data_IF_998555532574
#
_entry.id   IF_998555532574
#
_cell.length_a   1.000
_cell.length_b   1.000
_cell.length_c   1.000
_cell.angle_alpha   90.00
_cell.angle_beta   90.00
_cell.angle_gamma   90.00
#
_symmetry.space_group_name_H-M   'P 1'
#
loop_
_entity.id
_entity.type
_entity.pdbx_description
1 polymer ?
#
# COMPACT_ATOMS: atom_id res chain seq x y z
N UNK A 1 10.31 -27.09 -13.46
CA UNK A 1 10.47 -26.60 -12.60
C UNK A 1 10.12 -27.17 -11.41
N UNK A 2 10.44 -27.38 -10.29
CA UNK A 2 9.97 -28.16 -9.10
C UNK A 2 8.74 -27.29 -8.55
N UNK A 3 7.87 -27.93 -7.89
CA UNK A 3 6.44 -27.19 -6.82
C UNK A 3 6.61 -26.73 -6.16
N UNK A 4 7.49 -25.26 -6.10
CA UNK A 4 7.88 -24.04 -5.44
C UNK A 4 6.38 -23.24 -4.99
N UNK A 5 5.82 -23.81 -3.95
CA UNK A 5 4.45 -23.09 -4.04
C UNK A 5 4.90 -21.77 -3.30
N UNK A 6 5.72 -20.75 -2.95
CA UNK A 6 6.18 -19.89 -2.16
C UNK A 6 7.63 -19.31 -2.67
N UNK A 7 7.57 -18.07 -3.37
CA UNK A 7 8.42 -17.15 -4.18
C UNK A 7 8.95 -16.21 -2.74
N UNK A 8 9.95 -15.83 -2.75
CA UNK A 8 10.19 -14.67 -1.89
C UNK A 8 11.64 -13.95 -2.61
N UNK A 9 10.88 -12.47 -2.99
CA UNK A 9 11.87 -11.65 -4.01
C UNK A 9 12.37 -10.72 -3.21
N UNK A 10 13.49 -10.25 -3.14
CA UNK A 10 14.05 -9.07 -2.45
C UNK A 10 14.40 -8.09 -3.17
N UNK A 11 14.31 -6.90 -3.89
CA UNK A 11 14.39 -5.93 -5.09
C UNK A 11 14.78 -6.18 -5.99
N UNK A 12 14.42 -7.23 -6.24
CA UNK A 12 14.19 -7.75 -8.03
C UNK A 12 14.27 -6.90 -8.96
N UNK A 13 13.56 -5.57 -8.86
CA UNK A 13 14.07 -4.85 -10.16
C UNK A 13 15.46 -4.32 -9.94
N UNK A 14 16.18 -4.52 -9.18
CA UNK A 14 17.41 -3.83 -9.16
C UNK A 14 18.05 -4.48 -10.65
N UNK A 15 18.85 -2.93 -11.38
CA UNK A 15 19.53 -3.49 -12.15
C UNK A 15 19.03 -3.83 -13.33
N UNK A 16 17.55 -4.23 -13.37
CA UNK A 16 16.64 -4.45 -15.03
C UNK A 16 16.35 -3.67 -15.32
N UNK A 17 16.78 -3.14 -16.69
CA UNK A 17 16.06 -2.44 -17.86
C UNK A 17 14.84 -2.70 -18.02
N UNK A 18 14.45 -1.56 -18.89
CA UNK A 18 12.22 -1.64 -18.71
C UNK A 18 11.82 -3.08 -19.52
N UNK A 19 12.72 -3.77 -20.46
CA UNK A 19 12.34 -4.87 -21.03
C UNK A 19 12.63 -5.91 -19.68
N UNK A 20 13.54 -6.39 -18.95
CA UNK A 20 14.14 -7.15 -18.22
C UNK A 20 12.57 -7.11 -16.77
N UNK A 21 12.21 -5.47 -16.85
CA UNK A 21 11.22 -5.31 -15.78
C UNK A 21 9.70 -5.72 -16.57
N UNK A 22 9.33 -5.27 -17.67
CA UNK A 22 8.50 -6.13 -17.93
C UNK A 22 8.34 -7.58 -17.83
N UNK A 23 9.44 -8.59 -18.59
CA UNK A 23 9.36 -10.12 -18.36
C UNK A 23 9.26 -9.97 -16.97
N UNK A 24 9.56 -9.81 -16.05
CA UNK A 24 9.75 -10.17 -14.69
C UNK A 24 8.21 -9.50 -13.63
N UNK A 25 7.31 -8.47 -14.54
CA UNK A 25 6.10 -8.72 -14.56
C UNK A 25 5.29 -9.66 -14.73
N UNK A 26 5.22 -10.03 -16.08
CA UNK A 26 4.56 -10.83 -16.69
C UNK A 26 4.91 -12.45 -16.49
N UNK A 27 6.10 -12.61 -15.62
CA UNK A 27 6.24 -13.99 -15.32
C UNK A 27 5.42 -13.96 -13.65
N UNK A 28 5.73 -13.11 -12.82
CA UNK A 28 5.42 -12.97 -11.52
C UNK A 28 3.44 -12.72 -11.40
N UNK A 29 3.11 -12.32 -12.19
CA UNK A 29 1.68 -12.05 -12.65
C UNK A 29 0.85 -13.70 -13.20
N UNK A 30 1.80 -14.51 -13.73
CA UNK A 30 1.73 -15.61 -13.93
C UNK A 30 1.72 -16.93 -13.12
N UNK A 31 2.68 -16.35 -11.90
CA UNK A 31 3.54 -17.74 -11.03
C UNK A 31 2.30 -18.01 -10.95
N UNK A 32 1.70 -19.41 -10.16
CA UNK A 32 1.01 -20.15 -9.74
C UNK A 32 0.90 -20.38 -8.27
N UNK A 33 2.09 -19.90 -7.73
CA UNK A 33 2.26 -19.98 -5.73
C UNK A 33 2.17 -18.47 -5.80
N UNK A 34 2.07 -18.59 -4.27
CA UNK A 34 2.38 -17.30 -3.19
C UNK A 34 3.53 -16.77 -3.54
N UNK A 35 3.67 -15.62 -4.01
CA UNK A 35 4.67 -14.44 -3.56
C UNK A 35 5.03 -13.30 -2.88
N UNK A 36 5.82 -13.71 -2.15
CA UNK A 36 6.33 -12.05 -1.26
C UNK A 36 7.03 -11.22 -1.90
N UNK A 37 6.80 -10.32 -2.03
CA UNK A 37 7.92 -9.13 -3.01
C UNK A 37 8.39 -8.06 -1.76
N UNK A 38 9.77 -7.71 -1.77
CA UNK A 38 10.13 -6.05 -1.69
C UNK A 38 10.99 -5.77 -2.51
N UNK A 39 9.96 -4.25 -1.90
CA UNK A 39 10.37 -3.08 -3.80
C UNK A 39 10.31 -1.96 -2.85
N UNK A 40 10.98 -1.11 -3.25
CA UNK A 40 11.15 0.28 -3.24
C UNK A 40 10.37 1.10 -4.66
N UNK A 41 10.37 0.41 -5.78
CA UNK A 41 9.67 0.85 -6.97
C UNK A 41 8.06 0.72 -6.66
N UNK A 42 7.28 1.04 -6.34
CA UNK A 42 6.16 2.16 -6.16
C UNK A 42 5.66 1.48 -7.60
N UNK A 43 6.01 1.89 -8.94
CA UNK A 43 5.51 1.80 -10.20
C UNK A 43 5.32 0.19 -10.67
N UNK A 44 6.55 -0.27 -10.01
CA UNK A 44 6.41 -1.95 -10.38
C UNK A 44 5.07 -2.52 -9.50
N UNK A 45 5.15 -2.38 -8.17
CA UNK A 45 4.10 -3.08 -7.52
C UNK A 45 2.59 -2.83 -7.68
N UNK A 46 2.46 -1.36 -8.24
CA UNK A 46 1.19 -1.30 -8.64
C UNK A 46 0.77 -2.04 -9.98
N UNK A 47 1.97 -2.48 -10.68
CA UNK A 47 1.48 -3.15 -11.99
C UNK A 47 0.88 -4.90 -11.64
N UNK A 48 1.78 -5.07 -10.47
CA UNK A 48 1.46 -6.31 -10.12
C UNK A 48 -0.05 -6.83 -9.16
N UNK A 49 -0.54 -5.54 -8.67
CA UNK A 49 -1.75 -5.35 -8.63
C UNK A 49 -1.95 -6.63 -6.85
N UNK A 50 -0.62 -6.42 -6.13
CA UNK A 50 -0.62 -7.28 -4.95
C UNK A 50 -1.08 -6.65 -4.03
N UNK A 51 -1.19 -7.65 -3.01
CA UNK A 51 -1.70 -6.34 -1.34
C UNK A 51 -0.50 -6.31 -1.11
N UNK A 52 -0.44 -4.51 -0.80
CA UNK A 52 0.66 -3.93 -0.35
C UNK A 52 0.96 -3.58 0.88
N UNK A 53 2.10 -3.55 1.85
CA UNK A 53 2.49 -3.43 2.80
C UNK A 53 3.41 -2.36 2.71
N UNK A 54 3.14 -1.18 2.99
CA UNK A 54 4.13 -0.14 3.62
C UNK A 54 5.05 0.09 5.23
N UNK A 55 6.46 0.00 4.86
CA UNK A 55 7.12 0.06 5.99
C UNK A 55 7.73 1.45 6.19
N UNK A 56 6.89 2.33 6.99
CA UNK A 56 7.92 3.55 7.56
C UNK A 56 8.08 3.57 9.15
N UNK A 57 9.00 4.46 9.49
CA UNK A 57 9.02 4.63 10.62
C UNK A 57 8.90 3.43 11.91
N UNK A 58 9.59 2.17 10.59
CA UNK A 58 9.97 0.90 11.24
C UNK A 58 8.91 0.78 11.85
N UNK A 59 7.15 1.27 11.81
CA UNK A 59 6.16 0.68 11.65
C UNK A 59 5.69 -0.28 10.70
N UNK A 60 4.68 -1.12 10.44
CA UNK A 60 3.82 -1.90 8.78
C UNK A 60 2.40 -1.44 8.90
N UNK A 61 2.58 -0.64 7.35
CA UNK A 61 1.16 0.00 7.56
C UNK A 61 0.25 -0.41 6.82
N UNK A 62 -1.06 -0.92 7.19
CA UNK A 62 -1.64 -1.43 5.90
C UNK A 62 -2.39 -0.82 4.84
N UNK A 63 -2.86 -1.54 3.77
CA UNK A 63 -2.83 -0.71 2.53
C UNK A 63 -4.39 -0.25 2.54
N UNK A 64 -5.59 -0.73 3.41
CA UNK A 64 -6.88 0.29 3.41
C UNK A 64 -6.69 1.83 3.76
N UNK A 65 -5.29 2.17 3.81
CA UNK A 65 -5.24 3.39 3.82
C UNK A 65 -4.94 4.39 3.04
N UNK A 66 -4.31 3.73 1.43
CA UNK A 66 -3.96 4.20 0.55
C UNK A 66 -4.61 4.05 -0.42
N UNK A 67 -5.46 3.03 -1.23
CA UNK A 67 -6.66 2.43 -1.89
C UNK A 67 -7.22 3.92 -2.22
N UNK A 68 -6.88 4.79 -2.88
CA UNK A 68 -8.11 5.89 -4.17
C UNK A 68 -7.11 6.99 -4.34
N UNK A 69 -5.64 7.10 -5.00
CA UNK A 69 -5.54 7.89 -5.75
C UNK A 69 -6.47 7.89 -7.43
N UNK A 70 -7.97 8.21 -7.09
CA UNK A 70 -8.99 8.43 -8.06
C UNK A 70 -10.34 9.24 -7.59
N UNK A 71 -9.45 10.48 -7.45
CA UNK A 71 -10.46 11.15 -7.48
C UNK A 71 -12.40 11.36 -7.06
N UNK A 72 -12.37 11.65 -6.21
CA UNK A 72 -13.52 12.46 -5.24
C UNK A 72 -12.70 13.35 -4.24
N UNK A 73 -13.22 14.66 -3.65
CA UNK A 73 -13.49 15.20 -2.38
C UNK A 73 -14.15 13.87 -1.06
N UNK A 74 -14.86 13.68 -1.63
CA UNK A 74 -15.97 12.55 -0.82
C UNK A 74 -15.45 11.25 -0.64
N UNK A 75 -14.62 11.19 -1.37
CA UNK A 75 -14.23 9.38 -1.23
C UNK A 75 -12.29 9.46 -0.18
N UNK A 76 -12.04 10.63 -0.60
CA UNK A 76 -11.01 11.24 0.88
C UNK A 76 -11.70 11.34 2.28
N UNK A 77 -12.96 11.87 2.38
CA UNK A 77 -13.48 12.43 3.53
C UNK A 77 -13.93 10.85 4.05
N UNK A 78 -14.50 9.74 3.15
CA UNK A 78 -14.98 8.66 3.68
C UNK A 78 -13.63 8.04 4.48
N UNK A 79 -12.49 8.04 3.64
CA UNK A 79 -11.51 7.29 3.93
C UNK A 79 -10.94 7.70 5.09
N UNK A 80 -10.75 8.88 5.34
CA UNK A 80 -10.54 9.41 6.94
C UNK A 80 -10.87 9.31 7.88
N UNK A 81 -12.51 9.22 7.83
CA UNK A 81 -13.39 9.17 8.77
C UNK A 81 -13.04 7.45 9.02
N UNK A 82 -12.92 6.36 8.15
CA UNK A 82 -12.48 5.20 8.36
C UNK A 82 -11.06 4.64 9.21
N UNK A 83 -10.24 5.50 8.48
CA UNK A 83 -8.51 5.31 9.27
C UNK A 83 -9.09 6.17 10.75
N UNK A 84 -10.04 6.82 11.09
CA UNK A 84 -10.12 7.69 12.88
C UNK A 84 -10.87 6.43 13.18
N UNK A 85 -11.71 5.56 12.57
CA UNK A 85 -12.05 4.60 13.56
C UNK A 85 -11.11 3.16 13.52
N UNK A 86 -10.26 3.36 12.83
CA UNK A 86 -9.49 2.24 13.02
C UNK A 86 -8.19 2.33 13.96
N UNK A 87 -8.50 4.02 13.93
CA UNK A 87 -6.78 4.83 14.72
C UNK A 87 -7.28 4.79 16.26
N UNK A 88 -8.48 4.49 16.70
CA UNK A 88 -9.48 4.97 18.17
C UNK A 88 -9.26 3.47 18.87
N UNK A 89 -9.48 2.34 17.45
CA UNK A 89 -9.26 1.16 18.38
C UNK A 89 -8.13 0.16 18.19
N UNK A 90 -6.98 0.50 17.82
CA UNK A 90 -5.25 0.38 18.11
C UNK A 90 -5.00 1.11 19.35
N UNK A 91 -4.70 0.91 20.74
CA UNK A 91 -3.55 0.96 21.65
C UNK A 91 -2.71 1.65 21.67
N UNK A 92 -1.69 1.31 20.27
CA UNK A 92 -0.36 1.80 20.09
C UNK A 92 -0.50 2.52 19.29
N UNK A 93 -1.72 3.56 19.29
CA UNK A 93 -1.57 5.14 18.26
C UNK A 93 -1.62 6.30 18.93
N UNK A 94 -0.46 6.82 18.70
CA UNK A 94 -0.49 8.33 19.05
C UNK A 94 -1.54 9.31 19.15
N UNK A 95 -2.45 10.00 20.72
CA UNK A 95 -3.21 11.12 20.83
C UNK A 95 -3.11 11.91 19.53
N UNK A 96 -1.68 12.52 19.46
CA UNK A 96 -1.25 13.20 18.43
C UNK A 96 -2.03 13.02 16.87
N UNK A 97 -1.66 11.61 16.43
CA UNK A 97 -1.93 10.92 15.03
C UNK A 97 -3.20 11.02 15.23
N UNK A 98 -4.41 10.30 16.06
CA UNK A 98 -5.28 10.81 16.49
C UNK A 98 -6.30 12.01 16.04
N UNK A 99 -5.47 13.37 16.43
CA UNK A 99 -5.57 14.97 16.03
C UNK A 99 -5.38 15.07 15.03
N UNK A 100 -4.23 14.79 14.42
CA UNK A 100 -4.32 15.41 12.64
C UNK A 100 -5.24 14.99 12.04
N UNK A 101 -5.84 13.71 12.13
CA UNK A 101 -6.47 13.15 11.40
C UNK A 101 -7.90 13.47 11.72
N UNK A 102 -8.15 14.29 12.79
CA UNK A 102 -9.69 15.25 12.81
C UNK A 102 -9.56 16.50 12.51
N UNK A 103 -8.59 16.73 12.54
CA UNK A 103 -7.87 18.19 12.18
C UNK A 103 -8.42 18.29 10.41
N UNK A 104 -7.91 17.50 9.70
CA UNK A 104 -8.16 16.91 8.11
C UNK A 104 -8.93 16.62 7.92
N UNK A 105 -10.19 16.08 8.59
CA UNK A 105 -11.30 15.62 8.30
C UNK A 105 -12.35 16.72 8.71
N UNK A 106 -12.37 17.72 9.68
CA UNK A 106 -12.44 19.04 9.84
C UNK A 106 -12.31 20.34 8.70
N UNK A 107 -11.03 20.50 8.34
CA UNK A 107 -11.12 21.14 6.90
C UNK A 107 -11.53 20.78 5.80
N UNK A 108 -11.90 19.45 5.56
CA UNK A 108 -12.97 19.04 4.18
C UNK A 108 -14.06 19.21 4.32
N UNK A 109 -14.70 19.11 5.56
CA UNK A 109 -16.19 19.57 5.92
C UNK A 109 -16.75 21.15 6.21
N UNK A 110 -15.39 21.69 6.38
CA UNK A 110 -15.29 23.03 6.25
C UNK A 110 -15.81 24.11 5.10
N UNK A 111 -15.04 22.85 3.93
CA UNK A 111 -14.90 23.63 2.57
C UNK A 111 -16.28 23.16 1.39
N UNK A 112 -17.08 22.81 2.14
CA UNK A 112 -18.34 22.29 1.29
C UNK A 112 -19.80 23.09 2.18
#
# INVERSE_FOLDING_TARGET
>A
MGPHQLLILDEPTNYLDLRAKKGLEDFLINYPGTIILISHDIDFTEKLNFKTYNIKNKKLLNPILNNHYSSSEDDNLLLLKQRLGTFITDPNISMEEIKDLQNKIKKLETNR
#
